data_IF_168576104867
#
_entry.id   IF_168576104867
#
_cell.length_a   1.000
_cell.length_b   1.000
_cell.length_c   1.000
_cell.angle_alpha   90.00
_cell.angle_beta   90.00
_cell.angle_gamma   90.00
#
_symmetry.space_group_name_H-M   'P 1'
#
loop_
_entity.id
_entity.type
_entity.pdbx_description
1 polymer ?
#
# COMPACT_ATOMS: atom_id res chain seq x y z
N UNK A 1 5.68 -20.57 1.20
CA UNK A 1 6.43 -18.96 1.18
C UNK A 1 5.56 -17.93 1.70
N UNK A 2 5.36 -18.21 2.91
CA UNK A 2 5.07 -17.02 3.13
C UNK A 2 6.19 -15.20 3.10
N UNK A 3 5.76 -14.90 2.69
CA UNK A 3 6.44 -13.14 2.62
C UNK A 3 5.92 -11.83 3.28
N UNK A 4 6.69 -11.30 4.07
CA UNK A 4 5.79 -10.31 5.21
C UNK A 4 6.89 -9.14 4.13
N UNK A 5 5.99 -7.98 4.11
CA UNK A 5 6.68 -6.48 3.61
C UNK A 5 6.70 -5.56 5.13
N UNK A 6 8.22 -5.12 5.26
CA UNK A 6 8.35 -4.44 6.18
C UNK A 6 8.86 -2.75 6.04
N UNK A 7 8.02 -2.15 6.10
CA UNK A 7 8.59 -0.85 5.28
C UNK A 7 8.49 0.29 6.34
N UNK A 8 9.55 1.34 6.63
CA UNK A 8 9.61 2.33 7.62
C UNK A 8 8.82 3.41 6.46
N UNK A 9 7.86 4.02 7.03
CA UNK A 9 7.55 5.75 6.54
C UNK A 9 7.29 6.04 7.54
N UNK A 10 8.22 7.82 7.53
CA UNK A 10 7.76 8.78 8.35
C UNK A 10 6.23 8.93 8.21
N UNK A 11 6.07 9.47 9.32
CA UNK A 11 4.33 10.25 9.60
C UNK A 11 4.10 10.92 8.90
N UNK A 12 4.76 12.04 8.27
CA UNK A 12 4.80 12.91 7.19
C UNK A 12 4.62 12.38 5.72
N UNK A 13 5.21 11.45 5.62
CA UNK A 13 4.71 10.76 4.36
C UNK A 13 3.57 10.13 3.89
N UNK A 14 3.53 9.60 4.96
CA UNK A 14 2.15 8.70 5.58
C UNK A 14 0.53 9.64 5.18
N UNK A 15 1.03 10.75 5.87
CA UNK A 15 -0.42 11.63 5.07
C UNK A 15 -0.38 12.11 4.00
N UNK A 16 0.82 12.16 2.90
CA UNK A 16 1.14 12.44 1.81
C UNK A 16 0.65 11.37 1.38
N UNK A 17 0.80 9.81 1.26
CA UNK A 17 0.10 8.88 0.41
C UNK A 17 -1.43 8.64 0.89
N UNK A 18 -1.92 8.91 1.83
CA UNK A 18 -2.89 9.21 1.61
C UNK A 18 -3.61 10.21 1.35
N UNK A 19 -3.09 11.68 0.74
CA UNK A 19 -3.79 13.00 -0.07
C UNK A 19 -3.65 11.86 -1.77
N UNK A 20 -2.63 11.29 -1.73
CA UNK A 20 -2.27 10.77 -3.15
C UNK A 20 -3.53 9.29 -3.34
N UNK A 21 -4.40 8.97 -2.32
CA UNK A 21 -5.27 7.93 -2.21
C UNK A 21 -6.43 8.67 -2.10
N UNK A 22 -6.53 9.50 -1.91
CA UNK A 22 -7.92 10.79 -1.94
C UNK A 22 -7.60 11.36 -3.31
N UNK A 23 -7.09 11.73 -3.30
CA UNK A 23 -6.71 12.88 -4.98
C UNK A 23 -7.37 11.59 -6.37
N UNK A 24 -8.73 12.31 -6.82
CA UNK A 24 -8.90 11.78 -8.02
C UNK A 24 -8.69 12.24 -9.46
N UNK A 25 -7.47 12.96 -9.24
CA UNK A 25 -6.22 13.58 -10.51
C UNK A 25 -5.50 12.15 -10.89
N UNK A 26 -5.45 11.53 -9.78
CA UNK A 26 -3.47 10.42 -9.36
C UNK A 26 -4.63 9.24 -10.45
N UNK A 27 -3.32 9.07 -11.24
CA UNK A 27 -3.67 7.80 -11.95
C UNK A 27 -3.22 6.55 -11.01
N UNK A 28 -4.71 5.49 -11.05
CA UNK A 28 -5.21 4.73 -10.52
C UNK A 28 -3.62 3.80 -10.26
N UNK A 29 -2.48 3.51 -10.81
CA UNK A 29 -1.62 2.76 -10.57
C UNK A 29 -0.97 3.51 -9.06
N UNK A 30 -0.73 4.76 -9.13
CA UNK A 30 -0.08 5.30 -8.19
C UNK A 30 -1.49 4.84 -6.88
N UNK A 31 -2.23 5.28 -6.87
CA UNK A 31 -3.51 5.09 -5.68
C UNK A 31 -2.73 3.81 -5.59
N UNK A 32 -3.29 2.68 -6.36
CA UNK A 32 -2.35 1.42 -5.48
C UNK A 32 -1.30 1.21 -4.74
N UNK A 33 -0.34 1.85 -5.61
CA UNK A 33 1.17 1.98 -4.68
C UNK A 33 0.70 2.12 -3.85
N UNK A 34 0.19 3.32 -3.32
CA UNK A 34 0.06 4.37 -2.33
C UNK A 34 -0.68 3.54 -0.87
N UNK A 35 -1.77 2.61 -1.80
CA UNK A 35 -2.40 1.81 -0.59
C UNK A 35 -1.64 0.52 0.11
N UNK A 36 -0.50 0.01 -0.76
CA UNK A 36 0.21 -1.04 -0.51
C UNK A 36 1.25 -0.75 0.17
N UNK A 37 1.74 0.39 0.29
CA UNK A 37 2.87 1.24 0.88
C UNK A 37 2.25 1.49 2.46
N UNK A 38 0.82 1.98 2.64
CA UNK A 38 0.04 2.25 3.65
C UNK A 38 -0.42 1.08 4.51
N UNK A 39 -0.62 0.28 3.72
CA UNK A 39 -0.76 -1.30 4.62
C UNK A 39 0.18 -2.05 4.81
N UNK A 40 1.44 -1.69 4.52
CA UNK A 40 2.65 -2.73 4.66
C UNK A 40 3.70 -2.26 6.00
N UNK A 41 3.20 -0.58 6.70
CA UNK A 41 3.73 0.02 7.43
C UNK A 41 2.88 -1.30 9.18
N UNK A 42 2.20 -1.64 8.90
CA UNK A 42 1.89 -2.96 9.94
C UNK A 42 2.19 -3.89 9.50
N UNK A 43 3.35 -4.24 8.98
CA UNK A 43 4.38 -5.62 8.96
C UNK A 43 3.51 -6.86 8.59
N UNK A 44 2.40 -6.48 7.62
CA UNK A 44 1.53 -7.35 6.95
C UNK A 44 2.02 -8.54 5.83
N UNK A 45 1.51 -10.07 6.10
CA UNK A 45 1.81 -10.91 5.16
C UNK A 45 0.91 -10.19 3.98
N UNK A 46 2.38 -10.14 2.80
CA UNK A 46 1.58 -9.92 1.19
C UNK A 46 0.20 -10.17 1.03
N UNK A 47 0.23 -11.64 1.26
CA UNK A 47 -1.54 -12.18 1.45
C UNK A 47 -2.67 -11.78 1.53
N UNK A 48 -2.01 -10.85 2.88
CA UNK A 48 -3.01 -9.59 3.60
C UNK A 48 -3.34 -8.49 2.69
N UNK A 49 -2.22 -7.93 2.50
CA UNK A 49 -2.06 -6.44 1.70
C UNK A 49 -2.83 -6.87 0.42
N UNK A 50 -2.79 -7.79 -0.45
CA UNK A 50 -2.96 -8.24 -1.86
C UNK A 50 -4.74 -8.35 -1.18
N UNK A 51 -5.15 -9.26 -0.44
CA UNK A 51 -6.28 -9.29 -0.38
C UNK A 51 -7.29 -7.81 0.36
N UNK A 52 -6.71 -6.88 1.22
CA UNK A 52 -7.22 -6.16 1.68
C UNK A 52 -7.74 -5.12 0.56
N UNK A 53 -6.46 -4.92 -0.78
CA UNK A 53 -6.57 -4.25 -1.85
C UNK A 53 -7.30 -4.80 -3.16
N UNK A 54 -7.33 -5.83 -3.13
CA UNK A 54 -8.37 -7.10 -3.76
C UNK A 54 -7.68 -7.10 -5.26
N UNK A 55 -6.09 -7.11 -5.42
CA UNK A 55 -5.01 -7.53 -6.15
C UNK A 55 -4.30 -8.83 -5.64
N UNK A 56 -3.87 -9.37 -7.08
CA UNK A 56 -3.31 -10.52 -6.96
C UNK A 56 -1.68 -10.27 -6.18
N UNK A 57 -1.18 -11.43 -5.55
CA UNK A 57 -0.15 -11.46 -4.41
C UNK A 57 1.03 -10.90 -5.16
N UNK A 58 1.16 -11.37 -6.99
CA UNK A 58 2.90 -10.82 -7.64
C UNK A 58 2.34 -9.42 -8.10
N UNK A 59 1.12 -8.42 -7.96
CA UNK A 59 1.00 -6.79 -8.20
C UNK A 59 1.12 -6.24 -6.45
N UNK A 60 1.51 -7.15 -5.54
CA UNK A 60 1.81 -6.48 -4.50
C UNK A 60 3.38 -5.74 -5.01
#
# INVERSE_FOLDING_TARGET
MEQTVSIIVSPEDQVRLAEVIGDLNSPQKHVQRARIVLLSVERRPVIEVARNIGISRPAV
#
